data_IF_477565856612
#
_entry.id   IF_477565856612
#
_cell.length_a   1.000
_cell.length_b   1.000
_cell.length_c   1.000
_cell.angle_alpha   90.00
_cell.angle_beta   90.00
_cell.angle_gamma   90.00
#
_symmetry.space_group_name_H-M   'P 1'
#
loop_
_entity.id
_entity.type
_entity.pdbx_description
1 polymer ?
#
# COMPACT_ATOMS: atom_id res chain seq x y z
N UNK A 1 -0.14 -1.95 40.76
CA UNK A 1 0.10 -0.80 40.79
C UNK A 1 -0.67 -1.09 38.69
N UNK A 2 -0.52 -0.35 38.18
CA UNK A 2 -0.93 -0.37 36.82
C UNK A 2 0.02 0.12 36.39
N UNK A 3 1.10 -0.53 35.65
CA UNK A 3 1.90 0.22 34.92
C UNK A 3 2.22 0.88 33.91
N UNK A 4 2.05 1.93 33.97
CA UNK A 4 1.69 3.41 32.77
C UNK A 4 2.58 2.80 31.65
N UNK A 5 1.76 2.06 30.52
CA UNK A 5 2.25 2.24 29.07
C UNK A 5 2.44 3.73 28.47
N UNK A 6 4.00 3.43 28.13
CA UNK A 6 4.18 5.04 26.72
C UNK A 6 4.39 4.36 25.49
N UNK A 7 3.92 4.93 24.82
CA UNK A 7 3.87 4.67 23.30
C UNK A 7 5.26 5.83 23.22
N UNK A 8 5.89 5.10 21.88
CA UNK A 8 6.73 5.56 20.64
C UNK A 8 6.30 5.95 19.05
N UNK A 9 6.42 7.26 18.61
CA UNK A 9 5.44 7.17 17.34
C UNK A 9 6.66 7.78 16.17
N UNK A 10 6.81 7.07 15.32
CA UNK A 10 7.65 7.67 13.89
C UNK A 10 6.91 7.93 12.93
N UNK A 11 7.57 8.04 11.75
CA UNK A 11 6.80 7.93 10.35
C UNK A 11 7.90 7.36 9.41
N UNK A 12 7.16 7.10 8.24
CA UNK A 12 8.06 7.17 7.05
C UNK A 12 7.31 7.50 6.13
N UNK A 13 7.85 8.34 4.61
CA UNK A 13 7.27 8.79 3.90
C UNK A 13 6.92 9.87 3.28
N UNK A 14 7.08 10.36 4.13
CA UNK A 14 6.64 12.29 4.07
C UNK A 14 7.22 12.87 2.67
N UNK A 15 8.58 12.86 2.39
CA UNK A 15 9.23 13.18 1.11
C UNK A 15 9.46 12.44 0.02
N UNK A 16 8.86 11.48 -0.22
CA UNK A 16 8.55 10.42 -1.53
C UNK A 16 7.91 11.25 -2.31
N UNK A 17 7.73 11.03 -4.18
CA UNK A 17 7.03 11.12 -4.60
C UNK A 17 5.63 10.80 -4.71
N UNK A 18 5.57 9.67 -4.48
CA UNK A 18 4.50 8.16 -4.96
C UNK A 18 4.42 7.59 -3.47
N UNK A 19 3.29 6.69 -3.38
CA UNK A 19 3.20 6.07 -2.19
C UNK A 19 2.77 6.57 -1.08
N UNK A 20 1.70 6.16 -0.01
CA UNK A 20 1.57 6.30 0.92
C UNK A 20 2.56 6.65 2.18
N UNK A 21 2.00 8.00 3.05
CA UNK A 21 3.05 8.05 4.61
C UNK A 21 2.44 6.98 5.44
N UNK A 22 3.28 6.44 6.61
CA UNK A 22 2.72 5.18 7.31
C UNK A 22 3.59 5.70 8.87
N UNK A 23 2.83 5.74 9.56
CA UNK A 23 3.47 6.09 10.76
C UNK A 23 3.47 4.87 11.76
N UNK A 24 4.20 4.83 12.50
CA UNK A 24 4.13 3.37 13.43
C UNK A 24 3.85 3.88 14.91
N UNK A 25 3.29 3.07 15.94
CA UNK A 25 3.34 3.35 17.48
C UNK A 25 3.54 2.21 17.95
N UNK A 26 4.67 2.23 19.03
CA UNK A 26 5.08 0.76 19.99
C UNK A 26 5.61 1.45 20.89
N UNK A 27 5.03 0.55 21.85
CA UNK A 27 4.65 0.27 23.51
C UNK A 27 6.14 -0.96 23.62
N UNK A 28 7.13 -0.69 24.19
CA UNK A 28 8.33 -1.22 24.48
C UNK A 28 7.86 -1.82 26.27
N UNK A 29 8.67 -2.99 26.84
CA UNK A 29 9.16 -3.15 28.10
C UNK A 29 9.43 -2.21 28.92
N UNK A 30 9.86 -1.90 29.82
CA UNK A 30 10.89 -1.10 30.55
C UNK A 30 12.21 -1.53 30.71
N UNK A 31 12.47 -2.95 30.70
CA UNK A 31 13.58 -3.40 30.55
C UNK A 31 13.63 -3.82 29.26
N UNK A 32 13.47 -3.39 28.12
CA UNK A 32 13.53 -4.04 26.78
C UNK A 32 14.83 -3.30 26.12
N UNK A 33 15.98 -4.47 26.10
CA UNK A 33 16.69 -4.55 25.41
C UNK A 33 16.61 -5.12 23.61
N UNK A 34 16.96 -4.23 22.74
CA UNK A 34 17.17 -4.93 21.34
C UNK A 34 17.82 -3.90 20.70
N UNK A 35 18.96 -4.53 20.83
CA UNK A 35 20.04 -3.99 20.56
C UNK A 35 20.61 -3.44 18.95
N UNK A 36 20.31 -2.32 18.45
CA UNK A 36 21.13 -1.71 17.06
C UNK A 36 19.41 -0.96 16.76
N UNK A 37 19.06 -0.19 17.66
CA UNK A 37 17.51 0.04 17.55
C UNK A 37 18.13 1.89 17.17
N UNK A 38 19.24 2.10 17.60
CA UNK A 38 19.56 3.52 17.98
C UNK A 38 19.94 4.01 16.40
N UNK A 39 20.20 3.43 15.55
CA UNK A 39 20.88 3.83 14.26
C UNK A 39 20.01 3.43 13.10
N UNK A 40 18.63 3.33 13.19
CA UNK A 40 17.37 3.43 12.76
C UNK A 40 17.89 3.63 10.75
N UNK A 41 18.48 4.57 10.60
CA UNK A 41 18.75 5.53 9.57
C UNK A 41 19.80 4.87 9.02
N UNK A 42 20.47 4.57 9.35
CA UNK A 42 22.29 3.98 8.84
C UNK A 42 22.42 2.46 8.05
N UNK A 43 21.02 1.80 9.28
CA UNK A 43 20.61 0.17 8.61
C UNK A 43 20.47 -0.05 7.35
N UNK A 44 21.05 -1.29 6.84
CA UNK A 44 20.12 -1.63 5.73
C UNK A 44 19.38 -2.31 5.72
N UNK A 45 18.68 -2.17 4.91
CA UNK A 45 16.98 -3.17 4.52
C UNK A 45 17.28 -4.61 5.65
N UNK A 46 17.96 -5.85 5.08
CA UNK A 46 18.58 -6.54 5.95
C UNK A 46 17.97 -6.86 7.23
N UNK A 47 19.06 -5.63 8.13
CA UNK A 47 18.98 -5.55 9.08
C UNK A 47 17.49 -4.84 9.90
N UNK A 48 17.19 -4.36 9.37
CA UNK A 48 15.57 -3.35 9.84
C UNK A 48 14.24 -4.96 9.69
N UNK A 49 14.74 -5.54 8.64
CA UNK A 49 13.94 -6.36 8.94
C UNK A 49 14.28 -7.90 10.05
N UNK A 50 15.29 -7.62 10.40
CA UNK A 50 15.67 -8.31 11.73
C UNK A 50 15.25 -8.26 12.70
N UNK A 51 15.49 -6.68 12.38
CA UNK A 51 14.79 -5.51 14.02
C UNK A 51 13.62 -5.94 14.17
N UNK A 52 12.63 -5.57 13.00
CA UNK A 52 11.31 -5.80 13.22
C UNK A 52 10.78 -7.42 13.49
N UNK A 53 11.21 -8.18 13.32
CA UNK A 53 11.05 -9.57 14.00
C UNK A 53 11.32 -9.46 15.54
N UNK A 54 12.20 -9.02 16.26
CA UNK A 54 12.41 -8.97 17.25
C UNK A 54 11.25 -7.89 18.34
N UNK A 55 11.37 -6.63 17.44
CA UNK A 55 9.92 -5.87 17.52
C UNK A 55 8.76 -6.47 17.96
N UNK A 56 8.17 -7.12 17.39
CA UNK A 56 6.85 -7.81 16.92
C UNK A 56 7.38 -8.59 17.76
N UNK A 57 8.22 -9.43 18.37
CA UNK A 57 8.27 -10.63 19.41
C UNK A 57 8.79 -9.99 21.09
N UNK A 58 9.03 -8.73 20.80
CA UNK A 58 9.23 -8.67 21.78
C UNK A 58 8.76 -7.25 22.81
N UNK A 59 7.64 -6.68 21.91
CA UNK A 59 6.72 -5.35 22.63
C UNK A 59 5.94 -5.36 22.78
N UNK A 60 5.20 -4.82 23.70
CA UNK A 60 4.38 -5.10 24.37
C UNK A 60 2.92 -5.30 23.70
N UNK A 61 2.93 -4.11 23.02
CA UNK A 61 2.07 -3.82 21.28
C UNK A 61 2.85 -3.22 20.48
N UNK A 62 2.29 -3.12 19.19
CA UNK A 62 2.53 -1.98 17.84
C UNK A 62 1.42 -2.36 17.23
N UNK A 63 1.73 -1.25 16.36
CA UNK A 63 0.22 -0.71 15.54
C UNK A 63 0.85 0.02 14.05
N UNK A 64 0.48 -0.17 13.41
CA UNK A 64 0.36 1.13 12.01
C UNK A 64 -0.97 1.50 11.47
N UNK A 65 -0.45 2.96 10.71
CA UNK A 65 -1.43 4.00 10.40
C UNK A 65 -1.00 4.17 9.09
N UNK A 66 -1.77 3.59 7.93
CA UNK A 66 -1.41 4.00 6.56
C UNK A 66 -2.56 4.90 5.72
N UNK A 67 -1.44 6.04 4.86
CA UNK A 67 -2.37 7.21 4.99
C UNK A 67 -2.05 7.34 3.88
N UNK A 68 -2.94 6.94 1.91
CA UNK A 68 -2.53 7.07 0.69
C UNK A 68 -2.31 8.39 0.26
N UNK A 69 -2.38 8.44 -1.22
CA UNK A 69 -1.79 9.48 -1.97
C UNK A 69 -3.01 10.36 -1.66
N UNK A 70 -3.87 9.65 -2.46
CA UNK A 70 -5.61 10.64 -2.42
C UNK A 70 -5.44 11.19 -1.12
N UNK A 71 -5.93 10.79 -0.04
CA UNK A 71 -5.74 11.48 1.14
C UNK A 71 -4.37 12.70 1.59
N UNK A 72 -3.74 11.90 1.39
CA UNK A 72 -2.28 13.31 1.09
C UNK A 72 -2.55 14.83 0.56
N UNK A 73 -3.84 14.25 -1.10
CA UNK A 73 -3.68 15.25 -1.43
C UNK A 73 -4.88 16.35 -1.04
N UNK A 74 -5.71 15.71 -0.31
CA UNK A 74 -6.65 16.51 -0.10
C UNK A 74 -6.37 17.02 1.34
N UNK A 75 -5.70 16.79 2.60
CA UNK A 75 -5.04 16.94 3.46
C UNK A 75 -4.22 17.57 3.67
N UNK A 76 -3.03 17.57 2.97
CA UNK A 76 -1.27 17.89 2.47
C UNK A 76 -0.59 16.59 3.29
N UNK A 77 0.40 16.86 3.04
CA UNK A 77 1.67 15.91 3.52
C UNK A 77 1.94 15.91 5.27
N UNK A 78 1.42 17.13 5.81
CA UNK A 78 1.30 17.42 7.32
C UNK A 78 0.21 16.47 8.14
N UNK A 79 -0.77 17.02 7.50
CA UNK A 79 -2.52 16.55 7.97
C UNK A 79 -2.83 15.04 7.72
N UNK A 80 -1.92 14.56 6.85
CA UNK A 80 -1.80 13.03 6.40
C UNK A 80 -1.03 12.25 7.43
N UNK A 81 0.48 12.89 7.57
CA UNK A 81 1.21 12.27 8.56
C UNK A 81 0.51 12.69 9.86
N UNK A 82 0.01 13.55 10.80
CA UNK A 82 -0.60 13.39 11.90
C UNK A 82 -2.05 12.35 11.80
N UNK A 83 -2.93 12.17 10.53
CA UNK A 83 -4.01 11.08 10.63
C UNK A 83 -3.27 10.13 10.87
N UNK A 84 -1.89 9.80 9.79
CA UNK A 84 -1.20 8.48 9.91
C UNK A 84 -1.02 8.21 11.54
N UNK A 85 -0.53 8.76 12.42
CA UNK A 85 0.10 8.81 13.58
C UNK A 85 -1.41 8.65 14.36
N UNK A 86 -2.25 9.04 14.49
CA UNK A 86 -3.50 8.98 15.08
C UNK A 86 -3.98 8.26 15.00
N UNK A 87 -4.34 7.16 13.47
CA UNK A 87 -4.56 5.97 13.41
C UNK A 87 -3.61 4.64 14.37
N UNK A 88 -2.34 4.92 14.14
CA UNK A 88 -1.29 3.94 14.74
C UNK A 88 -1.94 3.97 15.50
N UNK A 89 -2.19 4.94 16.68
CA UNK A 89 -2.45 5.09 18.32
C UNK A 89 -3.54 4.34 18.52
N UNK A 90 -4.84 4.92 17.67
CA UNK A 90 -5.73 4.70 18.03
C UNK A 90 -6.22 2.80 17.98
N UNK A 91 -5.15 2.54 17.15
CA UNK A 91 -5.45 0.93 17.10
C UNK A 91 -4.77 0.16 18.35
N UNK A 92 -3.98 0.61 19.45
CA UNK A 92 -2.56 0.38 19.74
C UNK A 92 -3.96 -0.62 21.18
N UNK A 93 -3.38 -1.68 21.26
CA UNK A 93 -4.09 -2.47 22.66
C UNK A 93 -2.96 -2.88 23.21
N UNK A 94 -2.75 -2.62 24.53
CA UNK A 94 -3.46 -1.99 25.46
C UNK A 94 -3.30 -0.45 25.41
N UNK A 95 -3.75 0.78 25.87
CA UNK A 95 -3.89 1.54 24.93
C UNK A 95 -2.52 2.19 26.03
N UNK A 96 -1.79 3.32 25.29
CA UNK A 96 -0.80 3.98 26.43
C UNK A 96 -1.57 5.05 26.59
N UNK A 97 -1.21 5.71 28.27
CA UNK A 97 -1.36 6.70 29.14
C UNK A 97 -0.65 8.56 28.43
N UNK A 98 0.87 8.08 27.69
CA UNK A 98 1.48 9.17 26.76
C UNK A 98 2.34 8.68 25.25
N UNK A 99 1.90 9.29 24.70
CA UNK A 99 2.95 8.85 23.16
C UNK A 99 4.14 10.09 23.38
N UNK A 100 5.13 9.39 23.01
CA UNK A 100 6.19 10.56 22.94
C UNK A 100 6.50 10.35 21.12
N UNK A 101 6.49 11.43 20.87
CA UNK A 101 6.10 11.42 19.17
C UNK A 101 7.26 11.84 18.71
N UNK A 102 8.31 11.13 17.49
CA UNK A 102 9.46 11.87 17.17
C UNK A 102 9.31 13.44 16.36
N UNK A 103 9.84 14.50 16.74
CA UNK A 103 9.94 15.84 16.52
C UNK A 103 8.87 16.26 17.14
N UNK A 104 7.80 17.15 16.48
CA UNK A 104 6.59 18.22 17.71
C UNK A 104 5.44 17.10 18.27
N UNK A 105 4.87 17.56 18.98
CA UNK A 105 3.79 17.05 19.61
C UNK A 105 2.24 16.74 18.39
N UNK A 106 1.83 16.04 18.53
CA UNK A 106 1.05 15.52 17.54
C UNK A 106 -0.63 16.71 18.11
N UNK A 107 -0.98 17.72 17.49
CA UNK A 107 -2.37 18.20 17.59
C UNK A 107 -3.45 17.22 17.55
N UNK A 108 -4.45 18.16 18.29
CA UNK A 108 -6.12 17.19 18.05
C UNK A 108 -5.52 15.75 19.25
N UNK A 109 -5.38 15.29 20.00
CA UNK A 109 -4.74 14.71 20.89
C UNK A 109 -6.23 13.79 21.02
N UNK A 110 -5.68 12.23 20.58
CA UNK A 110 -6.25 10.93 21.24
C UNK A 110 -5.81 10.42 22.42
N UNK A 111 -4.61 10.77 22.45
CA UNK A 111 -3.33 10.47 24.01
C UNK A 111 -3.15 11.47 23.75
N UNK A 112 -2.30 11.52 25.55
CA UNK A 112 -1.74 12.79 25.90
C UNK A 112 -0.48 12.00 25.32
N UNK A 113 0.29 13.50 24.75
CA UNK A 113 1.52 13.41 24.15
C UNK A 113 2.59 14.45 24.32
N UNK A 114 3.90 14.26 23.65
CA UNK A 114 4.79 15.32 23.45
C UNK A 114 5.43 14.45 22.45
N UNK A 115 6.29 15.93 21.87
CA UNK A 115 6.95 15.91 20.88
C UNK A 115 8.68 15.74 21.71
N UNK A 116 9.80 14.63 20.79
CA UNK A 116 10.95 14.85 21.12
C UNK A 116 11.49 14.83 19.89
N UNK A 117 12.63 16.35 20.06
CA UNK A 117 13.47 16.17 18.40
C UNK A 117 14.62 15.21 18.76
N UNK A 118 14.65 14.62 17.46
CA UNK A 118 15.37 13.49 17.56
C UNK A 118 15.20 12.31 17.82
N UNK A 119 13.75 11.75 18.61
CA UNK A 119 13.73 10.90 18.98
C UNK A 119 13.85 9.86 18.84
N UNK A 120 13.90 9.17 17.61
CA UNK A 120 14.85 8.00 17.08
C UNK A 120 15.75 7.69 17.14
N UNK A 121 16.79 8.62 17.71
CA UNK A 121 17.62 8.52 18.48
C UNK A 121 18.25 8.22 19.66
N UNK A 122 16.82 8.90 20.59
CA UNK A 122 17.02 9.08 22.15
C UNK A 122 16.31 8.15 22.93
N UNK A 123 15.02 7.87 22.14
CA UNK A 123 14.07 6.63 23.16
C UNK A 123 13.91 5.69 21.88
N UNK A 124 14.02 4.59 22.96
CA UNK A 124 14.24 3.23 22.12
C UNK A 124 12.59 2.80 21.75
N UNK A 125 11.68 3.26 22.34
CA UNK A 125 10.35 2.89 22.20
C UNK A 125 9.98 3.81 20.50
N UNK A 126 10.05 5.03 20.06
CA UNK A 126 10.66 6.07 18.90
C UNK A 126 11.15 5.29 17.68
N UNK A 127 13.01 4.87 18.38
CA UNK A 127 13.58 3.94 17.09
C UNK A 127 12.92 2.41 16.74
N UNK A 128 12.15 1.84 17.67
CA UNK A 128 11.31 1.16 17.37
C UNK A 128 10.18 1.45 16.28
N UNK A 129 9.58 2.25 16.32
CA UNK A 129 8.25 2.69 15.69
C UNK A 129 8.96 3.46 14.46
N UNK A 130 10.19 3.84 14.20
CA UNK A 130 10.51 3.70 13.26
C UNK A 130 10.97 3.37 12.65
N UNK A 131 11.39 2.04 12.89
CA UNK A 131 11.60 0.58 11.80
C UNK A 131 10.45 0.06 11.27
N UNK A 132 9.75 0.22 12.43
CA UNK A 132 8.04 -0.79 12.16
C UNK A 132 7.58 0.50 10.82
N UNK A 133 7.63 1.73 10.73
CA UNK A 133 7.37 2.53 9.49
C UNK A 133 7.84 2.45 8.58
N UNK A 134 9.20 2.48 8.65
CA UNK A 134 9.88 2.16 7.67
C UNK A 134 9.88 1.23 6.63
N UNK A 135 10.04 -0.05 7.36
CA UNK A 135 9.80 -1.76 6.92
C UNK A 135 8.82 -1.26 6.34
N UNK A 136 7.25 -1.25 6.76
CA UNK A 136 6.24 -1.56 6.23
C UNK A 136 6.21 -0.69 5.55
N UNK A 137 6.51 0.59 5.42
CA UNK A 137 6.52 1.19 4.18
C UNK A 137 6.82 0.82 2.82
N UNK A 138 8.62 0.50 3.20
CA UNK A 138 9.14 -0.51 2.13
C UNK A 138 8.71 -1.44 1.30
N UNK A 139 8.31 -2.26 2.33
CA UNK A 139 7.30 -3.55 2.09
C UNK A 139 5.85 -3.28 0.86
N UNK A 140 5.33 -2.13 0.70
CA UNK A 140 4.09 -1.65 0.91
C UNK A 140 4.86 -0.80 -0.98
N UNK A 141 5.86 -0.55 -1.03
CA UNK A 141 6.47 0.15 -2.51
C UNK A 141 6.99 -1.06 -3.25
N UNK A 142 7.74 -2.37 -2.49
CA UNK A 142 8.13 -3.15 -3.39
C UNK A 142 6.97 -3.99 -3.81
N UNK A 143 5.49 -4.09 -2.90
CA UNK A 143 4.38 -4.61 -3.84
C UNK A 143 3.69 -3.88 -4.85
N UNK A 144 3.93 -2.29 -5.06
CA UNK A 144 3.25 -1.63 -5.90
C UNK A 144 4.83 -1.47 -7.09
N UNK A 145 5.77 -2.08 -6.53
CA UNK A 145 6.49 -2.43 -7.81
C UNK A 145 6.44 -3.08 -9.03
N UNK A 146 5.42 -4.35 -8.47
CA UNK A 146 4.78 -5.54 -8.95
C UNK A 146 3.65 -5.04 -10.34
N UNK A 147 3.02 -3.82 -9.87
CA UNK A 147 2.19 -3.00 -10.56
C UNK A 147 2.45 -2.55 -11.47
N UNK A 148 3.33 -1.48 -10.86
CA UNK A 148 4.14 -0.37 -12.40
C UNK A 148 5.88 -0.61 -11.96
N UNK A 149 6.07 -1.52 -12.80
CA UNK A 149 7.42 -1.99 -13.12
C UNK A 149 8.42 -1.24 -13.61
N UNK A 150 7.81 -0.23 -14.51
CA UNK A 150 9.00 0.79 -14.88
C UNK A 150 8.69 1.73 -14.23
N UNK A 151 8.81 2.05 -13.10
CA UNK A 151 8.81 3.03 -12.22
C UNK A 151 10.46 2.78 -11.11
N UNK A 152 10.66 1.19 -10.96
CA UNK A 152 11.26 0.63 -10.44
C UNK A 152 11.48 1.26 -8.60
N UNK A 153 10.06 1.08 -7.95
CA UNK A 153 9.73 1.53 -7.02
C UNK A 153 10.37 0.77 -5.60
N UNK A 154 10.56 -0.98 -6.20
CA UNK A 154 11.40 -1.74 -5.35
C UNK A 154 12.75 -0.86 -5.38
N UNK A 155 13.43 -0.20 -5.66
CA UNK A 155 14.72 0.51 -5.52
C UNK A 155 14.61 1.50 -4.65
N UNK A 156 13.95 2.66 -5.08
CA UNK A 156 14.17 3.93 -4.51
C UNK A 156 12.60 3.99 -3.85
N UNK A 157 11.95 3.60 -3.59
CA UNK A 157 10.82 3.58 -2.50
C UNK A 157 9.97 4.58 -2.80
N UNK A 158 9.81 5.18 -3.87
CA UNK A 158 9.33 6.52 -4.71
C UNK A 158 10.20 7.84 -4.38
N UNK A 159 10.92 7.99 -3.61
CA UNK A 159 12.01 8.92 -3.76
C UNK A 159 12.65 9.31 -4.54
N UNK A 160 12.22 10.95 -5.21
CA UNK A 160 13.21 11.66 -6.66
C UNK A 160 14.52 11.49 -6.69
N UNK A 161 14.83 9.94 -6.96
CA UNK A 161 16.07 9.93 -7.55
C UNK A 161 16.36 10.21 -9.35
N UNK A 162 17.61 10.37 -9.64
CA UNK A 162 17.65 10.82 -10.85
C UNK A 162 16.69 9.75 -11.52
N UNK A 163 16.86 8.18 -11.78
CA UNK A 163 16.12 7.21 -12.12
C UNK A 163 14.62 7.40 -12.00
N UNK A 164 14.29 7.59 -10.96
CA UNK A 164 12.69 7.88 -10.45
C UNK A 164 12.04 9.05 -11.50
N UNK A 165 12.74 10.62 -11.88
CA UNK A 165 12.79 11.37 -12.29
C UNK A 165 12.79 10.92 -13.95
N UNK A 166 13.40 10.59 -14.22
CA UNK A 166 13.45 9.67 -15.67
C UNK A 166 12.33 8.85 -16.42
N UNK A 167 12.09 8.31 -15.22
CA UNK A 167 10.84 7.29 -15.01
C UNK A 167 9.69 8.17 -15.51
N UNK A 168 9.53 9.28 -14.30
CA UNK A 168 8.47 9.70 -14.65
C UNK A 168 8.47 10.56 -15.79
N UNK A 169 9.13 11.33 -15.97
CA UNK A 169 9.55 12.40 -17.56
C UNK A 169 8.50 11.14 -18.42
N UNK A 170 9.46 10.17 -18.69
CA UNK A 170 9.28 9.29 -19.82
C UNK A 170 7.36 8.24 -19.59
N UNK A 171 7.26 7.91 -18.57
CA UNK A 171 5.98 7.10 -18.70
C UNK A 171 4.89 7.60 -18.33
N UNK A 172 5.03 9.89 -17.93
CA UNK A 172 3.82 10.20 -16.84
C UNK A 172 4.28 9.57 -15.42
N UNK A 173 3.12 10.26 -14.49
CA UNK A 173 2.76 10.05 -13.36
C UNK A 173 1.85 8.66 -13.48
N UNK A 174 1.86 7.78 -12.67
CA UNK A 174 0.98 6.58 -12.01
C UNK A 174 0.43 7.15 -10.95
N UNK A 175 -1.08 5.99 -10.85
CA UNK A 175 -2.16 6.29 -9.58
C UNK A 175 -1.68 6.59 -8.13
N UNK A 176 -0.42 5.88 -8.06
CA UNK A 176 0.43 6.41 -6.53
C UNK A 176 1.23 7.20 -6.07
N UNK A 177 1.42 8.11 -7.46
CA UNK A 177 2.52 9.34 -7.48
C UNK A 177 1.76 10.58 -6.99
N UNK A 178 2.00 11.46 -5.89
CA UNK A 178 1.59 12.29 -5.17
C UNK A 178 1.40 13.48 -5.93
N UNK A 179 0.37 13.77 -6.73
CA UNK A 179 -0.20 14.94 -7.92
C UNK A 179 0.47 16.62 -7.42
N UNK A 180 0.24 17.05 -6.07
CA UNK A 180 0.40 18.26 -6.09
C UNK A 180 1.86 18.41 -5.63
N UNK A 181 3.03 17.10 -5.43
CA UNK A 181 4.28 17.12 -5.63
C UNK A 181 4.77 17.82 -6.60
N UNK A 182 5.70 18.84 -6.68
CA UNK A 182 6.58 19.00 -7.98
C UNK A 182 7.81 17.91 -8.23
N UNK A 183 8.31 17.47 -8.91
CA UNK A 183 8.03 17.45 -10.34
C UNK A 183 6.87 16.47 -10.78
N UNK A 184 6.04 16.00 -10.15
CA UNK A 184 4.92 15.15 -9.87
C UNK A 184 3.73 15.99 -11.12
N UNK A 185 3.43 17.17 -10.29
CA UNK A 185 2.24 18.11 -10.88
C UNK A 185 2.96 18.36 -12.44
N UNK A 186 3.67 18.46 -13.35
CA UNK A 186 4.12 18.70 -14.02
C UNK A 186 4.58 17.35 -15.52
N UNK A 187 3.77 16.44 -14.90
CA UNK A 187 3.89 14.91 -15.73
C UNK A 187 2.59 14.31 -15.46
N UNK A 188 1.48 14.91 -14.93
CA UNK A 188 -0.17 14.36 -14.96
C UNK A 188 -0.12 13.54 -16.28
N UNK A 189 -0.57 12.14 -16.58
CA UNK A 189 -1.51 12.39 -18.05
C UNK A 189 -2.85 12.95 -18.18
N UNK A 190 -3.82 13.30 -19.05
CA UNK A 190 -5.28 13.85 -19.41
C UNK A 190 -5.51 12.31 -19.07
N UNK A 191 -6.96 12.83 -19.57
CA UNK A 191 -7.77 11.37 -19.86
C UNK A 191 -7.79 10.99 -20.99
N UNK A 192 -7.81 12.51 -21.93
CA UNK A 192 -7.94 12.03 -23.29
C UNK A 192 -6.44 12.01 -23.68
N UNK A 193 -5.14 11.75 -23.33
CA UNK A 193 -3.85 11.04 -23.84
C UNK A 193 -4.03 9.76 -23.13
N UNK A 194 -4.66 9.05 -22.26
CA UNK A 194 -4.79 7.91 -21.60
C UNK A 194 -5.72 7.26 -23.01
N UNK A 195 -6.42 7.66 -23.20
CA UNK A 195 -7.80 7.41 -24.58
C UNK A 195 -7.39 7.23 -25.75
N UNK A 196 -6.79 8.06 -26.48
CA UNK A 196 -6.08 8.47 -27.29
C UNK A 196 -4.65 7.29 -27.55
N UNK A 197 -4.34 7.18 -27.03
CA UNK A 197 -2.72 5.90 -26.39
C UNK A 197 -3.83 4.66 -26.55
N UNK A 198 -4.82 4.45 -26.19
CA UNK A 198 -5.25 3.19 -25.82
C UNK A 198 -4.97 2.44 -24.53
N UNK A 199 -4.45 3.35 -23.46
CA UNK A 199 -3.73 3.03 -22.23
C UNK A 199 -5.10 3.01 -21.20
N UNK A 200 -6.33 3.07 -21.05
CA UNK A 200 -7.03 3.34 -20.29
C UNK A 200 -7.58 2.22 -19.49
N UNK A 201 -7.10 1.02 -20.87
CA UNK A 201 -7.83 -0.24 -19.28
C UNK A 201 -6.33 -0.69 -18.56
N UNK A 202 -4.99 -0.44 -19.57
CA UNK A 202 -3.92 -0.83 -18.36
C UNK A 202 -3.97 0.05 -17.24
N UNK A 203 -4.38 1.39 -17.33
CA UNK A 203 -4.22 2.43 -16.43
C UNK A 203 -5.74 1.75 -15.14
N UNK A 204 -6.91 1.18 -15.77
CA UNK A 204 -7.70 0.83 -14.82
C UNK A 204 -7.21 -0.35 -14.03
N UNK A 205 -6.58 -1.27 -14.85
CA UNK A 205 -6.28 -2.48 -13.88
C UNK A 205 -5.20 -2.42 -12.95
N UNK A 206 -4.46 -1.29 -13.36
CA UNK A 206 -3.66 -0.88 -12.37
C UNK A 206 -3.98 -0.08 -10.79
N UNK A 207 -5.18 0.71 -11.52
CA UNK A 207 -5.98 1.15 -10.42
C UNK A 207 -6.81 0.17 -9.44
N UNK A 208 -7.42 -0.85 -10.29
CA UNK A 208 -8.05 -2.19 -9.96
C UNK A 208 -6.82 -2.97 -9.01
N UNK A 209 -5.99 -3.36 -9.05
CA UNK A 209 -4.70 -4.02 -8.35
C UNK A 209 -4.31 -3.04 -7.19
N UNK A 210 -4.19 -1.84 -7.03
CA UNK A 210 -4.16 -0.74 -6.31
C UNK A 210 -4.79 -0.96 -5.29
N UNK A 211 -6.66 -0.72 -5.99
CA UNK A 211 -7.74 -1.05 -4.39
C UNK A 211 -7.67 -2.33 -3.94
N UNK A 212 -7.35 -3.48 -4.54
CA UNK A 212 -6.93 -4.72 -3.82
C UNK A 212 -6.26 -4.56 -3.06
N UNK A 213 -4.84 -3.70 -3.14
CA UNK A 213 -3.56 -3.60 -2.20
C UNK A 213 -4.25 -2.81 -0.66
N UNK A 214 -4.61 -2.02 -1.16
CA UNK A 214 -6.05 -1.48 0.06
C UNK A 214 -6.52 -1.74 0.97
N UNK A 215 -7.60 -2.95 0.29
CA UNK A 215 -8.29 -3.89 0.84
C UNK A 215 -7.68 -4.42 1.44
N UNK A 216 -6.31 -4.94 1.57
CA UNK A 216 -5.09 -5.50 2.29
C UNK A 216 -4.90 -7.42 1.45
N UNK A 217 -5.33 -7.19 0.07
CA UNK A 217 -4.32 -8.37 -1.02
C UNK A 217 -3.20 -8.25 -1.25
N UNK A 218 -2.67 -9.31 -1.47
CA UNK A 218 -1.32 -9.32 -1.96
C UNK A 218 -1.31 -9.80 -3.55
N UNK A 219 -1.13 -8.62 -4.52
CA UNK A 219 -1.00 -8.96 -5.86
C UNK A 219 0.08 -10.44 -6.17
N UNK A 220 -0.09 -11.04 -6.82
CA UNK A 220 1.10 -12.38 -7.07
C UNK A 220 1.49 -12.11 -8.07
N UNK A 221 0.01 -11.32 -9.30
CA UNK A 221 0.78 -10.73 -10.81
C UNK A 221 -0.31 -10.27 -11.49
N UNK A 222 0.47 -9.63 -12.62
CA UNK A 222 -0.81 -8.94 -13.70
C UNK A 222 -0.49 -9.84 -14.91
N UNK A 223 -1.71 -9.53 -15.89
CA UNK A 223 -1.76 -9.76 -16.99
C UNK A 223 -1.25 -11.03 -17.04
N UNK A 224 -1.93 -12.33 -16.16
CA UNK A 224 -1.80 -13.48 -16.23
C UNK A 224 -2.25 -14.33 -17.67
N UNK A 225 -1.38 -14.96 -18.34
CA UNK A 225 -2.30 -15.60 -20.06
C UNK A 225 -2.09 -17.81 -19.25
N UNK A 226 -3.22 -17.84 -19.37
CA UNK A 226 -3.01 -19.35 -19.91
C UNK A 226 -3.79 -20.00 -20.92
N UNK A 227 -3.26 -19.46 -22.11
CA UNK A 227 -3.20 -19.85 -23.34
C UNK A 227 -3.38 -21.37 -23.45
N UNK A 228 -4.45 -22.08 -24.13
CA UNK A 228 -5.68 -21.43 -25.21
C UNK A 228 -7.22 -20.89 -24.81
N UNK A 229 -6.66 -21.01 -23.31
CA UNK A 229 -7.78 -20.80 -22.41
C UNK A 229 -8.49 -19.56 -21.36
N UNK A 230 -7.44 -19.01 -21.66
CA UNK A 230 -7.92 -17.44 -21.06
C UNK A 230 -6.57 -16.70 -19.99
N UNK A 231 -6.87 -15.63 -20.47
CA UNK A 231 -6.37 -14.09 -19.37
C UNK A 231 -6.95 -14.04 -18.11
N UNK A 232 -6.36 -13.62 -17.00
CA UNK A 232 -6.82 -12.82 -15.82
C UNK A 232 -5.89 -11.38 -15.42
N UNK A 233 -6.15 -10.33 -16.08
CA UNK A 233 -5.33 -9.12 -15.36
C UNK A 233 -5.25 -9.07 -14.71
N UNK A 234 -5.11 -9.86 -13.03
CA UNK A 234 -4.97 -9.89 -11.94
C UNK A 234 -4.94 -11.17 -11.10
N UNK A 235 -3.92 -11.65 -10.90
CA UNK A 235 -3.89 -12.95 -9.94
C UNK A 235 -3.76 -12.28 -8.35
N UNK A 236 -4.14 -12.12 -7.53
CA UNK A 236 -4.03 -11.97 -6.10
C UNK A 236 -4.17 -13.07 -4.95
N UNK A 237 -3.46 -12.56 -3.41
CA UNK A 237 -3.92 -13.40 -2.47
C UNK A 237 -4.84 -12.58 -1.32
N UNK A 238 -5.82 -13.08 -1.02
CA UNK A 238 -7.08 -12.83 0.04
C UNK A 238 -6.81 -13.70 1.15
N UNK A 239 -6.23 -13.39 1.98
CA UNK A 239 -6.03 -14.35 3.22
C UNK A 239 -5.66 -15.57 2.38
N UNK A 240 -6.02 -16.92 2.82
CA UNK A 240 -5.50 -17.60 1.92
C UNK A 240 -5.90 -18.77 0.97
N UNK A 241 -6.68 -17.39 0.43
CA UNK A 241 -7.27 -17.74 -1.15
C UNK A 241 -6.99 -16.83 -1.86
N UNK A 242 -7.07 -17.57 -3.28
CA UNK A 242 -5.98 -17.29 -4.84
C UNK A 242 -7.30 -16.33 -5.33
N UNK A 243 -7.46 -15.26 -5.73
CA UNK A 243 -7.96 -14.60 -6.36
C UNK A 243 -7.66 -14.21 -7.77
N UNK A 244 -8.28 -14.70 -8.77
CA UNK A 244 -8.40 -14.08 -10.08
C UNK A 244 -9.17 -13.15 -10.74
N UNK A 245 -9.09 -12.20 -11.25
CA UNK A 245 -10.06 -10.76 -11.47
C UNK A 245 -10.22 -10.59 -12.60
N UNK A 246 -10.78 -10.24 -13.24
CA UNK A 246 -11.05 -9.71 -14.73
C UNK A 246 -11.24 -7.99 -14.76
N UNK A 247 -10.70 -6.59 -14.97
CA UNK A 247 -10.93 -5.85 -14.73
C UNK A 247 -11.92 -4.79 -16.16
N UNK A 248 -13.20 -4.46 -15.99
CA UNK A 248 -13.71 -3.78 -17.06
C UNK A 248 -13.53 -2.07 -16.80
N UNK A 249 -12.76 -1.07 -17.50
CA UNK A 249 -12.89 0.10 -17.37
C UNK A 249 -13.43 0.22 -18.91
N UNK A 250 -14.50 1.96 -18.44
CA UNK A 250 -15.08 2.39 -18.85
C UNK A 250 -15.14 3.70 -18.94
N UNK A 251 -15.20 4.68 -20.03
CA UNK A 251 -15.26 6.30 -19.75
C UNK A 251 -17.17 6.58 -19.12
N UNK A 252 -17.87 6.11 -19.47
CA UNK A 252 -19.53 6.18 -19.17
C UNK A 252 -20.13 5.61 -17.95
N UNK A 253 -21.07 6.10 -17.30
CA UNK A 253 -21.30 4.49 -16.52
C UNK A 253 -21.75 3.33 -17.34
N UNK A 254 -21.78 2.03 -16.72
CA UNK A 254 -21.76 0.56 -17.03
C UNK A 254 -23.70 0.77 -16.61
N UNK A 255 -24.30 1.26 -17.36
CA UNK A 255 -25.72 0.74 -17.30
C UNK A 255 -25.61 -0.72 -17.94
N UNK A 256 -26.00 -1.48 -16.91
CA UNK A 256 -25.99 -2.90 -16.91
C UNK A 256 -26.49 -3.79 -17.83
N UNK A 257 -26.54 -3.37 -19.10
CA UNK A 257 -27.35 -3.52 -20.38
C UNK A 257 -26.53 -4.86 -21.81
N UNK A 258 -25.03 -4.83 -21.39
CA UNK A 258 -23.94 -5.61 -21.90
C UNK A 258 -23.81 -6.78 -21.12
N UNK A 259 -25.13 -7.47 -21.33
CA UNK A 259 -24.85 -9.16 -20.84
C UNK A 259 -23.80 -9.97 -21.94
N UNK A 260 -22.60 -9.16 -21.66
CA UNK A 260 -21.63 -10.21 -21.36
C UNK A 260 -22.01 -11.50 -20.11
N UNK A 261 -22.73 -11.98 -21.12
CA UNK A 261 -23.03 -13.18 -20.53
C UNK A 261 -22.22 -13.94 -20.40
N UNK A 262 -21.61 -14.22 -19.25
CA UNK A 262 -20.67 -15.45 -18.68
C UNK A 262 -21.36 -16.61 -18.82
N UNK A 263 -21.11 -17.23 -20.06
CA UNK A 263 -21.70 -18.46 -20.97
C UNK A 263 -20.64 -19.22 -20.36
N UNK A 264 -21.72 -20.30 -20.30
CA UNK A 264 -21.00 -22.00 -19.61
C UNK A 264 -19.69 -22.58 -20.27
N UNK A 265 -19.39 -21.67 -21.43
CA UNK A 265 -18.15 -22.49 -22.31
C UNK A 265 -17.06 -21.04 -21.78
N UNK A 266 -17.43 -19.80 -21.20
CA UNK A 266 -16.62 -18.73 -20.50
C UNK A 266 -15.97 -19.38 -19.14
N UNK A 267 -17.01 -19.78 -18.46
CA UNK A 267 -17.18 -20.01 -17.01
C UNK A 267 -15.99 -21.56 -17.03
N UNK A 268 -16.33 -22.24 -18.36
CA UNK A 268 -15.48 -23.68 -17.97
C UNK A 268 -13.91 -23.24 -18.33
N UNK A 269 -13.47 -21.99 -19.25
CA UNK A 269 -12.47 -21.84 -20.09
C UNK A 269 -11.53 -21.19 -18.84
N UNK A 270 -12.11 -20.66 -18.33
CA UNK A 270 -11.91 -19.35 -16.98
C UNK A 270 -11.27 -20.42 -15.32
N UNK A 271 -12.07 -21.46 -15.25
CA UNK A 271 -12.06 -22.74 -14.60
C UNK A 271 -10.32 -23.06 -14.84
N UNK A 272 -10.18 -23.98 -16.20
CA UNK A 272 -9.20 -23.88 -16.27
C UNK A 272 -8.35 -23.29 -16.31
N UNK A 273 -8.38 -22.19 -16.76
CA UNK A 273 -7.25 -21.49 -16.65
C UNK A 273 -6.70 -21.63 -15.20
N UNK A 274 -7.61 -20.88 -13.88
CA UNK A 274 -7.17 -21.10 -12.77
C UNK A 274 -6.31 -21.99 -12.34
N UNK A 275 -7.16 -23.02 -12.62
CA UNK A 275 -6.23 -24.58 -12.46
C UNK A 275 -4.81 -24.46 -13.17
N UNK A 276 -4.63 -24.04 -14.20
CA UNK A 276 -3.37 -24.40 -14.57
C UNK A 276 -2.23 -23.30 -14.09
N UNK A 277 -2.79 -21.91 -13.52
CA UNK A 277 -1.81 -21.61 -12.83
C UNK A 277 -1.55 -21.85 -11.46
N UNK A 278 -2.82 -22.35 -10.55
CA UNK A 278 -2.17 -23.42 -9.49
C UNK A 278 -1.42 -24.38 -9.64
N UNK A 279 -1.50 -25.09 -10.51
CA UNK A 279 -0.74 -25.76 -11.12
C UNK A 279 0.76 -25.71 -11.33
N UNK A 280 1.10 -24.78 -11.50
CA UNK A 280 2.62 -24.20 -12.39
C UNK A 280 3.00 -23.46 -10.96
N UNK A 281 2.39 -22.86 -9.99
CA UNK A 281 2.72 -22.32 -9.01
C UNK A 281 2.74 -22.85 -7.95
N UNK A 282 2.21 -24.39 -7.82
CA UNK A 282 2.37 -25.29 -7.02
C UNK A 282 1.50 -24.82 -5.64
N UNK A 283 0.61 -24.11 -5.87
CA UNK A 283 -0.53 -23.57 -4.52
C UNK A 283 -1.67 -24.65 -4.67
N UNK A 284 -1.79 -24.87 -3.48
CA UNK A 284 -3.00 -25.84 -2.77
C UNK A 284 -3.23 -25.00 -2.14
N UNK A 285 -4.55 -23.97 -2.97
CA UNK A 285 -5.02 -23.04 -1.76
C UNK A 285 -6.69 -22.77 -2.25
N UNK A 286 -7.86 -22.50 -2.09
CA UNK A 286 -8.97 -22.12 -2.40
C UNK A 286 -8.42 -21.27 -3.37
N UNK A 287 -9.71 -21.38 -4.17
CA UNK A 287 -9.52 -19.79 -5.31
C UNK A 287 -10.92 -19.17 -5.67
N UNK A 288 -10.98 -18.15 -6.17
CA UNK A 288 -12.29 -17.80 -6.61
C UNK A 288 -12.00 -16.60 -7.86
N UNK A 289 -12.90 -16.49 -8.43
CA UNK A 289 -13.00 -15.59 -9.50
C UNK A 289 -13.79 -13.94 -9.17
N UNK A 290 -13.26 -12.78 -8.76
CA UNK A 290 -13.72 -11.87 -9.04
C UNK A 290 -13.99 -10.69 -9.96
N UNK A 291 -14.93 -9.90 -10.10
CA UNK A 291 -14.69 -8.38 -11.40
C UNK A 291 -14.56 -7.47 -10.75
N UNK A 292 -13.72 -6.72 -10.99
CA UNK A 292 -13.23 -5.16 -10.68
C UNK A 292 -13.94 -4.66 -12.15
N UNK A 293 -14.68 -3.10 -11.75
CA UNK A 293 -14.95 -2.10 -12.77
C UNK A 293 -14.20 -1.30 -12.77
N UNK A 294 -13.75 -0.14 -13.40
CA UNK A 294 -12.99 1.15 -13.36
C UNK A 294 -13.86 2.24 -14.20
N UNK A 295 -14.20 3.45 -13.15
CA UNK A 295 -15.07 4.43 -14.18
C UNK A 295 -14.38 5.49 -13.94
N UNK A 296 -13.91 5.70 -15.35
CA UNK A 296 -13.46 6.80 -15.65
C UNK A 296 -14.40 8.31 -16.01
N UNK A 297 -14.21 9.36 -15.44
CA UNK A 297 -15.20 10.77 -16.58
C UNK A 297 -15.51 11.28 -14.87
N UNK A 298 -16.29 12.48 -14.77
CA UNK A 298 -16.59 13.08 -14.05
C UNK A 298 -15.88 13.82 -12.53
N UNK A 299 -14.57 13.71 -12.52
CA UNK A 299 -13.90 13.16 -11.09
C UNK A 299 -12.91 12.06 -11.12
N UNK A 300 -12.58 12.07 -10.00
CA UNK A 300 -11.48 10.95 -9.64
C UNK A 300 -11.96 9.59 -9.92
N UNK A 301 -11.62 9.02 -10.71
CA UNK A 301 -11.80 7.47 -10.65
C UNK A 301 -12.35 6.56 -10.07
N UNK A 302 -13.16 5.86 -10.33
CA UNK A 302 -13.94 5.12 -8.78
C UNK A 302 -13.59 3.58 -9.67
N UNK A 303 -13.31 2.12 -8.43
CA UNK A 303 -13.52 1.44 -8.73
C UNK A 303 -14.60 0.45 -7.96
N UNK A 304 -15.23 -0.72 -8.31
CA UNK A 304 -16.03 -1.81 -7.47
C UNK A 304 -15.09 -2.38 -7.66
N UNK A 305 -15.90 -3.45 -6.79
CA UNK A 305 -15.51 -4.78 -6.67
C UNK A 305 -16.33 -5.71 -6.38
N UNK A 306 -16.78 -6.68 -7.41
CA UNK A 306 -17.66 -7.81 -7.12
C UNK A 306 -17.07 -9.03 -6.77
N UNK A 307 -17.32 -9.77 -5.66
CA UNK A 307 -16.53 -11.11 -5.05
C UNK A 307 -16.73 -12.22 -5.51
N UNK A 308 -17.15 -12.96 -6.04
CA UNK A 308 -16.93 -14.44 -6.21
C UNK A 308 -17.92 -14.37 -7.05
N UNK A 309 -17.88 -14.11 -8.46
CA UNK A 309 -18.51 -14.02 -9.87
C UNK A 309 -18.54 -15.44 -10.46
N UNK A 310 -18.09 -16.54 -10.24
CA UNK A 310 -18.68 -17.58 -10.63
C UNK A 310 -19.68 -18.69 -10.14
N UNK A 311 -20.13 -17.88 -8.88
CA UNK A 311 -20.51 -19.26 -7.66
C UNK A 311 -22.09 -19.38 -8.17
#
# INVERSE_FOLDING_TARGET
MINPFIAGVDEAGRGPLAGPVVAAAVILPKQCEINGLKDSKKLTEKKREALLQQIETKAVAFSVGIVHEDVIESINILGATHKAMRLALGRLSPQPVEALIDGHALPDQVVRNRGVIKGDQKVPAISAASIVAKVTRDRIMRSYDRIFPEYAFAKHKGYGTPEHLTNLKTYLACPIHRKSFRPVSDYLPSLAQLNEERKLGKWGERLAARELMRKGYSILGMNFSALPYGDFDIVAMDGETVVFAEVKSSLQEWLGDSEDQINDNKIEKLLKSMKIYLSEKEIESESRFDLLTVRFGGGPPTVAHYINCLS
#
